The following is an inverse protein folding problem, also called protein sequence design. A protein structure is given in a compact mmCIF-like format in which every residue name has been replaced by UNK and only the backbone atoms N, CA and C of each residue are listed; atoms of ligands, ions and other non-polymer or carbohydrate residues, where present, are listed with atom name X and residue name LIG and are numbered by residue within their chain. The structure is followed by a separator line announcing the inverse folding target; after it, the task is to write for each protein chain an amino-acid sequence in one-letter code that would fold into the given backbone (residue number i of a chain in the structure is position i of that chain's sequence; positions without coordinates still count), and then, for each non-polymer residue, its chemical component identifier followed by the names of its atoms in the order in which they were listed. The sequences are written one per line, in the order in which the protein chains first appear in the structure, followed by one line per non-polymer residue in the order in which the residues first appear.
data_IF_742054170439
#
_entry.id   IF_742054170439
#
_cell.length_a   1.000
_cell.length_b   1.000
_cell.length_c   1.000
_cell.angle_alpha   90.00
_cell.angle_beta   90.00
_cell.angle_gamma   90.00
#
_symmetry.space_group_name_H-M   'P 1'
#
loop_
_entity.id
_entity.type
_entity.pdbx_description
1 polymer ?
#
# COMPACT_ATOMS: atom_id res chain seq x y z
N UNK A 1 -40.07 -62.45 -44.05
CA UNK A 1 -39.24 -61.56 -43.91
C UNK A 1 -39.42 -60.38 -42.93
N UNK A 2 -38.31 -60.08 -42.23
CA UNK A 2 -37.78 -60.08 -40.52
C UNK A 2 -37.20 -58.74 -41.17
N UNK A 3 -37.90 -57.18 -40.56
CA UNK A 3 -36.91 -55.94 -40.16
C UNK A 3 -37.32 -55.77 -39.33
N UNK A 4 -35.56 -55.47 -38.98
CA UNK A 4 -35.09 -55.02 -37.77
C UNK A 4 -34.73 -53.55 -37.98
N UNK A 5 -35.50 -52.88 -37.06
CA UNK A 5 -35.42 -51.57 -36.85
C UNK A 5 -34.60 -51.47 -36.13
N UNK A 6 -33.31 -50.15 -36.63
CA UNK A 6 -32.33 -50.22 -35.92
C UNK A 6 -32.07 -48.97 -35.01
N UNK A 7 -32.60 -48.96 -33.98
CA UNK A 7 -32.55 -46.92 -33.14
C UNK A 7 -31.46 -47.08 -33.37
N UNK A 8 -30.38 -45.96 -33.54
CA UNK A 8 -29.08 -44.93 -32.97
C UNK A 8 -29.68 -44.52 -32.52
N UNK A 9 -29.09 -44.99 -30.76
CA UNK A 9 -29.09 -43.92 -29.70
C UNK A 9 -27.74 -42.94 -29.99
N UNK A 10 -28.23 -42.22 -30.79
CA UNK A 10 -27.05 -41.02 -30.52
C UNK A 10 -27.06 -40.20 -28.66
N UNK A 11 -26.19 -40.70 -28.16
CA UNK A 11 -25.72 -40.19 -27.08
C UNK A 11 -25.45 -38.75 -27.16
N UNK A 12 -26.71 -38.24 -26.37
CA UNK A 12 -27.04 -36.86 -25.54
C UNK A 12 -25.50 -36.71 -24.86
N UNK A 13 -24.30 -36.40 -24.59
CA UNK A 13 -23.41 -36.13 -24.15
C UNK A 13 -24.21 -34.82 -23.32
N UNK A 14 -25.12 -35.72 -22.14
CA UNK A 14 -25.33 -34.68 -21.05
C UNK A 14 -24.60 -34.50 -20.24
N UNK A 15 -23.35 -33.17 -20.02
CA UNK A 15 -23.01 -33.04 -19.12
C UNK A 15 -23.80 -32.40 -18.03
N UNK A 16 -24.08 -33.19 -16.99
CA UNK A 16 -24.40 -32.75 -16.25
C UNK A 16 -23.86 -31.90 -15.19
N UNK A 17 -23.97 -30.33 -15.49
CA UNK A 17 -23.67 -29.37 -14.82
C UNK A 17 -23.46 -29.30 -13.16
N UNK A 18 -22.39 -29.32 -12.90
CA UNK A 18 -21.77 -29.95 -11.37
C UNK A 18 -22.90 -28.78 -10.34
N UNK A 19 -23.46 -28.02 -10.99
CA UNK A 19 -24.25 -26.87 -10.38
C UNK A 19 -25.55 -26.95 -10.65
N UNK A 20 -26.48 -27.04 -9.73
CA UNK A 20 -27.68 -26.98 -10.09
C UNK A 20 -28.65 -26.08 -10.11
N UNK A 21 -27.87 -25.38 -9.46
CA UNK A 21 -28.45 -23.89 -9.26
C UNK A 21 -27.73 -22.71 -9.66
N UNK A 22 -27.74 -21.19 -9.48
CA UNK A 22 -27.40 -20.18 -9.82
C UNK A 22 -26.98 -19.44 -8.42
N UNK A 23 -27.24 -20.02 -7.03
CA UNK A 23 -27.06 -19.59 -5.75
C UNK A 23 -25.70 -20.88 -5.85
N UNK A 24 -25.97 -22.00 -6.08
CA UNK A 24 -24.50 -23.17 -5.67
C UNK A 24 -23.68 -22.84 -6.52
N UNK A 25 -23.07 -22.15 -8.06
CA UNK A 25 -22.62 -21.83 -8.47
C UNK A 25 -21.83 -19.97 -8.39
N UNK A 26 -22.37 -19.27 -7.31
CA UNK A 26 -22.10 -18.11 -6.89
C UNK A 26 -21.23 -18.77 -5.74
N UNK A 27 -21.95 -19.83 -4.77
CA UNK A 27 -21.02 -19.85 -3.05
C UNK A 27 -19.76 -20.93 -4.15
N UNK A 28 -19.51 -21.57 -5.01
CA UNK A 28 -18.31 -22.09 -5.38
C UNK A 28 -17.31 -21.24 -6.34
N UNK A 29 -18.09 -19.75 -6.63
CA UNK A 29 -16.91 -18.85 -6.77
C UNK A 29 -16.48 -18.32 -5.45
N UNK A 30 -17.57 -17.78 -4.68
CA UNK A 30 -17.06 -17.37 -3.29
C UNK A 30 -16.87 -18.23 -2.37
N UNK A 31 -16.24 -19.45 -2.47
CA UNK A 31 -15.56 -20.42 -1.53
C UNK A 31 -13.82 -20.67 -1.87
N UNK A 32 -13.81 -20.04 -3.10
CA UNK A 32 -12.73 -20.10 -4.04
C UNK A 32 -11.96 -18.52 -3.44
N UNK A 33 -13.07 -17.65 -3.61
CA UNK A 33 -12.49 -15.74 -2.79
C UNK A 33 -11.99 -15.97 -1.22
N UNK A 34 -12.93 -16.66 -0.96
CA UNK A 34 -12.92 -16.89 0.81
C UNK A 34 -11.46 -17.65 1.36
N UNK A 35 -10.95 -18.53 0.43
CA UNK A 35 -9.65 -19.01 0.36
C UNK A 35 -8.75 -17.80 0.04
N UNK A 36 -8.89 -17.07 -0.58
CA UNK A 36 -7.71 -15.93 -1.14
C UNK A 36 -8.16 -14.45 -0.38
N UNK A 37 -9.23 -14.35 0.31
CA UNK A 37 -9.67 -13.52 1.28
C UNK A 37 -8.78 -13.91 2.78
N UNK A 38 -8.63 -15.39 3.08
CA UNK A 38 -8.42 -15.52 4.14
C UNK A 38 -6.40 -15.80 4.37
N UNK A 39 -5.78 -16.14 3.29
CA UNK A 39 -4.85 -15.83 3.04
C UNK A 39 -4.08 -14.55 2.74
N UNK A 40 -4.65 -13.52 2.27
CA UNK A 40 -4.51 -12.45 2.11
C UNK A 40 -5.07 -11.88 3.54
N UNK A 41 -5.50 -11.79 4.50
CA UNK A 41 -5.53 -11.92 5.84
C UNK A 41 -4.12 -12.42 6.44
N UNK A 42 -4.03 -13.08 6.10
CA UNK A 42 -2.48 -14.20 7.13
C UNK A 42 -1.39 -12.96 6.52
N UNK A 43 -1.13 -12.52 5.04
CA UNK A 43 -0.14 -11.86 4.98
C UNK A 43 -0.31 -10.83 4.92
N UNK A 44 -1.08 -10.07 5.25
CA UNK A 44 -0.92 -8.74 6.09
C UNK A 44 -0.80 -8.53 7.25
N UNK A 45 -1.58 -9.41 8.08
CA UNK A 45 -1.07 -9.68 9.79
C UNK A 45 0.08 -10.02 9.71
N UNK A 46 0.72 -10.78 8.79
CA UNK A 46 2.14 -11.65 9.19
C UNK A 46 3.03 -9.67 9.13
N UNK A 47 3.01 -9.36 7.68
CA UNK A 47 3.71 -7.88 7.18
C UNK A 47 3.63 -7.15 8.24
N UNK A 48 2.01 -6.68 9.22
CA UNK A 48 2.48 -5.96 10.21
C UNK A 48 3.39 -6.23 11.67
N UNK A 49 3.46 -7.42 11.70
CA UNK A 49 4.54 -7.62 13.23
C UNK A 49 5.29 -8.65 12.79
N UNK A 50 5.88 -9.56 11.39
CA UNK A 50 7.21 -9.61 10.91
C UNK A 50 8.50 -8.60 10.71
N UNK A 51 8.90 -8.58 11.55
CA UNK A 51 10.20 -7.66 10.69
C UNK A 51 10.87 -7.87 9.51
N UNK A 52 11.04 -9.41 9.79
CA UNK A 52 12.12 -10.56 8.78
C UNK A 52 11.26 -10.04 7.56
N UNK A 53 12.32 -9.83 6.61
CA UNK A 53 12.17 -9.76 5.30
C UNK A 53 11.89 -11.06 4.54
N UNK A 54 12.46 -11.74 4.99
CA UNK A 54 12.58 -13.07 4.39
C UNK A 54 11.13 -14.30 4.20
N UNK A 55 10.81 -14.36 5.91
CA UNK A 55 9.58 -14.63 5.77
C UNK A 55 7.98 -13.96 4.91
N UNK A 56 8.19 -12.79 5.43
CA UNK A 56 7.65 -11.68 4.40
C UNK A 56 7.02 -12.16 2.74
N UNK A 57 8.58 -12.57 2.20
CA UNK A 57 9.00 -13.39 0.61
C UNK A 57 7.84 -14.42 1.13
N UNK A 58 8.61 -15.40 1.87
CA UNK A 58 7.34 -16.66 2.18
C UNK A 58 5.85 -16.38 1.90
N UNK A 59 5.74 -15.68 3.21
CA UNK A 59 4.12 -15.56 2.92
C UNK A 59 3.55 -14.66 1.73
N UNK A 60 4.04 -13.52 0.79
CA UNK A 60 3.67 -13.53 -0.39
C UNK A 60 4.21 -14.35 -1.33
N UNK A 61 4.63 -15.10 -1.62
CA UNK A 61 4.21 -16.65 -2.22
C UNK A 61 3.31 -17.58 -1.85
N UNK A 62 3.09 -17.62 -0.54
CA UNK A 62 1.46 -18.26 -0.16
C UNK A 62 0.63 -17.56 -0.58
N UNK A 63 0.08 -16.82 -1.01
CA UNK A 63 -0.98 -15.62 -1.20
C UNK A 63 -0.66 -16.09 -2.84
N UNK A 64 0.36 -15.73 -3.57
CA UNK A 64 0.57 -15.94 -5.16
C UNK A 64 0.24 -17.43 -5.71
N UNK A 65 0.35 -18.59 -4.56
CA UNK A 65 0.07 -19.71 -4.88
C UNK A 65 -1.63 -19.81 -4.72
N UNK A 66 -2.28 -19.34 -3.61
CA UNK A 66 -4.06 -19.41 -3.56
C UNK A 66 -4.50 -18.77 -4.27
N UNK A 67 -3.57 -17.13 -4.70
CA UNK A 67 -4.47 -17.30 -6.32
C UNK A 67 -4.49 -17.51 -7.14
N UNK A 68 -3.01 -18.17 -7.66
CA UNK A 68 -3.06 -19.15 -8.79
C UNK A 68 -4.04 -19.91 -9.02
N UNK A 69 -4.33 -20.84 -7.57
CA UNK A 69 -5.39 -22.15 -7.25
C UNK A 69 -6.78 -21.71 -7.57
N UNK A 70 -7.15 -20.33 -6.92
CA UNK A 70 -8.48 -19.86 -7.34
C UNK A 70 -8.80 -19.48 -8.43
N UNK A 71 -8.12 -19.11 -9.35
CA UNK A 71 -8.02 -19.02 -10.84
C UNK A 71 -8.30 -20.07 -11.55
N UNK A 72 -6.96 -21.36 -11.18
CA UNK A 72 -6.88 -22.41 -12.14
C UNK A 72 -8.68 -23.14 -11.70
N UNK A 73 -8.95 -23.35 -9.80
CA UNK A 73 -10.75 -23.94 -9.89
C UNK A 73 -11.72 -23.19 -10.75
N UNK A 74 -11.76 -21.39 -10.95
CA UNK A 74 -12.75 -21.20 -11.35
C UNK A 74 -12.61 -21.16 -13.22
N UNK A 75 -11.50 -21.25 -13.61
CA UNK A 75 -11.30 -21.57 -14.75
C UNK A 75 -11.66 -22.67 -15.69
N UNK A 76 -11.74 -23.81 -14.85
CA UNK A 76 -11.26 -24.80 -15.34
C UNK A 76 -12.88 -25.73 -15.15
N UNK A 77 -14.14 -24.91 -14.52
CA UNK A 77 -14.89 -25.03 -13.75
C UNK A 77 -16.30 -24.76 -14.88
N UNK A 78 -17.38 -25.49 -15.49
CA UNK A 78 -18.33 -25.22 -16.60
C UNK A 78 -18.78 -24.19 -16.08
N UNK A 79 -19.12 -23.07 -16.52
CA UNK A 79 -19.64 -21.81 -15.95
C UNK A 79 -21.14 -22.07 -15.80
N UNK A 80 -22.02 -21.60 -14.98
CA UNK A 80 -23.58 -21.14 -14.88
C UNK A 80 -23.64 -20.08 -15.45
N UNK A 81 -22.89 -18.89 -15.45
CA UNK A 81 -22.57 -17.57 -16.27
C UNK A 81 -21.30 -17.45 -16.16
N UNK A 82 -21.14 -17.48 -18.01
CA UNK A 82 -19.84 -17.03 -18.34
C UNK A 82 -19.13 -15.71 -18.76
N UNK A 83 -20.35 -14.68 -18.14
CA UNK A 83 -19.89 -13.06 -17.65
C UNK A 83 -19.54 -13.35 -16.47
N UNK A 84 -19.80 -13.96 -15.25
CA UNK A 84 -19.28 -14.25 -13.95
C UNK A 84 -18.44 -14.77 -13.71
N UNK A 85 -17.93 -15.43 -14.60
CA UNK A 85 -17.03 -16.51 -14.60
C UNK A 85 -15.49 -15.73 -15.09
N UNK A 86 -15.85 -15.28 -15.91
CA UNK A 86 -14.71 -14.20 -16.88
C UNK A 86 -14.52 -12.80 -15.67
N UNK A 87 -15.19 -12.55 -14.83
CA UNK A 87 -15.21 -11.29 -14.19
C UNK A 87 -14.28 -11.62 -12.32
N UNK A 88 -15.06 -13.29 -12.26
CA UNK A 88 -13.92 -13.69 -11.19
C UNK A 88 -12.92 -13.92 -11.81
N UNK A 89 -12.57 -14.54 -12.45
CA UNK A 89 -10.66 -14.79 -13.18
C UNK A 89 -10.03 -13.62 -13.40
N UNK A 90 -11.14 -12.54 -14.00
CA UNK A 90 -10.35 -11.50 -14.28
C UNK A 90 -9.75 -10.70 -12.67
N UNK A 91 -10.52 -10.68 -12.19
CA UNK A 91 -10.58 -10.02 -10.70
C UNK A 91 -9.70 -10.79 -10.00
N UNK A 92 -9.03 -12.01 -9.78
CA UNK A 92 -8.16 -13.20 -9.49
C UNK A 92 -6.92 -12.55 -9.84
N UNK A 93 -7.20 -12.28 -11.22
CA UNK A 93 -5.79 -12.46 -12.03
C UNK A 93 -4.81 -11.02 -12.12
N UNK A 94 -6.08 -9.78 -11.66
CA UNK A 94 -5.39 -8.76 -11.71
C UNK A 94 -4.62 -8.52 -10.07
N UNK A 95 -5.85 -9.28 -9.39
CA UNK A 95 -4.78 -9.14 -7.82
C UNK A 95 -3.73 -9.72 -7.57
N UNK A 96 -3.55 -10.58 -8.48
CA UNK A 96 -2.43 -11.30 -8.97
C UNK A 96 -1.20 -10.56 -9.60
N UNK A 97 -1.43 -9.79 -10.46
CA UNK A 97 -0.07 -9.39 -10.74
C UNK A 97 -0.22 -8.48 -10.06
N UNK A 98 -0.65 -7.83 -9.31
CA UNK A 98 -0.37 -6.43 -8.60
C UNK A 98 0.34 -7.40 -7.33
N UNK A 99 0.04 -8.40 -6.86
CA UNK A 99 0.64 -9.30 -5.50
C UNK A 99 2.20 -9.78 -6.24
N UNK A 100 2.41 -10.21 -7.71
CA UNK A 100 3.37 -10.27 -8.40
C UNK A 100 4.39 -9.66 -8.54
N UNK A 101 3.83 -8.32 -9.84
CA UNK A 101 4.17 -8.00 -10.71
C UNK A 101 4.44 -6.13 -10.67
N UNK A 102 3.22 -5.72 -9.64
CA UNK A 102 3.39 -4.04 -9.72
C UNK A 102 4.29 -3.76 -8.93
N UNK A 103 4.52 -4.43 -7.72
CA UNK A 103 6.03 -4.10 -6.77
C UNK A 103 7.16 -4.12 -7.10
N UNK A 104 7.36 -4.85 -8.32
CA UNK A 104 8.57 -4.96 -9.03
C UNK A 104 8.96 -4.45 -10.26
N UNK A 105 8.04 -4.24 -10.90
CA UNK A 105 8.27 -3.19 -12.27
C UNK A 105 8.59 -1.37 -11.77
N UNK A 106 7.40 -1.81 -10.62
CA UNK A 106 7.55 0.25 -10.39
C UNK A 106 9.19 0.36 -9.79
N UNK A 107 9.37 -0.81 -9.24
CA UNK A 107 11.07 -0.15 -8.25
C UNK A 107 11.89 -0.50 -9.28
N UNK A 108 11.25 -1.11 -10.46
CA UNK A 108 12.10 -1.31 -11.73
C UNK A 108 12.49 0.07 -12.71
N UNK A 109 12.09 1.06 -12.25
CA UNK A 109 11.98 2.70 -12.72
C UNK A 109 13.50 2.64 -12.12
N UNK A 110 14.62 1.91 -12.50
CA UNK A 110 15.85 2.02 -12.02
C UNK A 110 16.36 2.44 -13.66
N UNK A 111 16.84 3.18 -13.93
CA UNK A 111 17.84 3.30 -14.94
C UNK A 111 16.89 3.16 -16.53
N UNK A 112 16.87 4.24 -17.75
CA UNK A 112 17.77 5.18 -17.50
C UNK A 112 17.95 7.09 -18.23
N UNK A 113 16.13 7.17 -18.91
CA UNK A 113 15.51 8.38 -19.73
C UNK A 113 14.25 8.75 -19.27
N UNK A 114 13.57 8.54 -17.96
CA UNK A 114 12.42 9.19 -18.12
C UNK A 114 11.90 9.70 -16.49
N UNK A 115 11.04 10.79 -16.49
CA UNK A 115 10.79 11.59 -15.26
C UNK A 115 10.52 10.79 -14.27
N UNK A 116 11.03 10.79 -13.16
CA UNK A 116 10.87 10.49 -11.72
C UNK A 116 9.25 10.34 -12.02
N UNK A 117 8.73 9.56 -11.55
CA UNK A 117 6.75 8.78 -11.09
C UNK A 117 7.72 8.33 -9.81
N UNK A 118 7.36 9.41 -8.93
CA UNK A 118 7.62 9.69 -7.74
C UNK A 118 6.92 8.32 -6.71
N UNK A 119 7.26 7.32 -6.00
CA UNK A 119 6.96 6.07 -5.41
C UNK A 119 5.45 6.46 -4.70
N UNK A 120 5.58 7.30 -4.30
CA UNK A 120 4.25 8.10 -4.02
C UNK A 120 3.20 8.20 -4.94
N UNK A 121 3.31 8.31 -6.11
CA UNK A 121 2.25 8.36 -7.20
C UNK A 121 2.10 6.43 -8.08
N UNK A 122 3.21 5.88 -7.46
CA UNK A 122 2.64 4.35 -8.02
C UNK A 122 1.88 3.61 -7.12
N UNK A 123 2.25 3.78 -5.12
CA UNK A 123 1.43 3.28 -4.50
C UNK A 123 -0.10 3.56 -4.89
N UNK A 124 -0.51 5.20 -4.88
CA UNK A 124 -1.84 5.74 -4.97
C UNK A 124 -2.25 4.99 -6.26
N UNK A 125 -1.74 5.17 -7.56
CA UNK A 125 -2.22 4.46 -8.67
C UNK A 125 -2.29 2.52 -8.47
N UNK A 126 -1.89 1.91 -7.68
CA UNK A 126 -2.03 0.64 -7.57
C UNK A 126 -3.19 0.45 -6.32
N UNK A 127 -3.32 1.26 -5.29
CA UNK A 127 -4.54 1.50 -4.73
C UNK A 127 -5.90 1.77 -5.37
N UNK A 128 -6.20 2.94 -5.88
CA UNK A 128 -7.41 3.05 -7.15
C UNK A 128 -7.40 2.15 -7.89
N UNK A 129 -6.75 1.27 -8.22
CA UNK A 129 -7.03 0.07 -9.48
C UNK A 129 -7.36 -1.20 -8.36
N UNK A 130 -6.97 -1.13 -7.18
CA UNK A 130 -7.82 -2.34 -6.07
C UNK A 130 -9.14 -1.70 -5.97
N UNK A 131 -9.23 -0.74 -5.42
CA UNK A 131 -10.82 -0.31 -5.46
C UNK A 131 -11.77 -0.55 -6.98
N UNK A 132 -11.11 -0.22 -7.97
CA UNK A 132 -12.10 -0.31 -8.97
C UNK A 132 -12.15 -1.83 -9.88
N UNK A 133 -11.01 -2.77 -9.67
CA UNK A 133 -11.42 -4.19 -9.57
C UNK A 133 -12.45 -4.61 -8.63
N UNK A 134 -12.27 -4.52 -7.31
CA UNK A 134 -13.48 -4.99 -6.23
C UNK A 134 -14.97 -4.00 -6.47
N UNK A 135 -14.92 -2.39 -7.12
CA UNK A 135 -16.49 -2.66 -7.88
C UNK A 135 -16.68 -3.19 -8.51
N UNK A 136 -15.57 -3.41 -9.77
CA UNK A 136 -16.04 -3.91 -11.33
C UNK A 136 -16.88 -5.48 -10.82
N UNK A 137 -16.30 -6.04 -9.49
CA UNK A 137 -16.56 -7.61 -9.07
C UNK A 137 -17.61 -7.32 -8.31
N UNK A 138 -17.77 -6.68 -7.61
CA UNK A 138 -19.09 -6.43 -6.98
C UNK A 138 -20.29 -5.75 -7.96
N UNK A 139 -20.26 -5.31 -8.87
CA UNK A 139 -20.84 -4.73 -10.06
C UNK A 139 -21.51 -5.71 -10.79
N UNK A 140 -20.63 -7.23 -11.28
CA UNK A 140 -20.86 -8.19 -11.74
C UNK A 140 -21.79 -9.39 -10.95
N UNK A 141 -21.56 -8.94 -9.78
CA UNK A 141 -22.13 -10.42 -8.30
C UNK A 141 -23.70 -9.69 -8.30
N UNK A 142 -23.77 -8.54 -8.34
CA UNK A 142 -25.26 -7.62 -8.52
C UNK A 142 -25.41 -8.01 -9.85
N UNK A 143 -25.27 -7.96 -10.84
CA UNK A 143 -26.14 -8.28 -12.22
C UNK A 143 -25.94 -9.65 -12.09
N UNK A 144 -25.81 -10.53 -12.02
CA UNK A 144 -25.86 -11.95 -11.77
C UNK A 144 -26.79 -12.33 -10.74
N UNK A 145 -26.61 -12.11 -9.57
CA UNK A 145 -27.67 -11.98 -8.58
C UNK A 145 -29.47 -11.53 -8.90
N UNK A 146 -29.23 -10.23 -9.79
CA UNK A 146 -30.52 -9.85 -10.07
C UNK A 146 -31.07 -10.90 -11.82
N UNK A 147 -29.83 -11.30 -12.58
CA UNK A 147 -30.66 -12.02 -13.35
C UNK A 147 -31.00 -13.61 -12.88
N UNK A 148 -30.92 -13.93 -11.97
CA UNK A 148 -31.24 -15.18 -11.23
C UNK A 148 -31.78 -14.99 -10.07
N UNK A 149 -32.55 -14.04 -9.46
CA UNK A 149 -33.55 -13.51 -8.53
C UNK A 149 -32.92 -14.14 -7.64
N UNK A 150 -31.51 -14.00 -7.07
CA UNK A 150 -30.88 -14.46 -6.01
C UNK A 150 -30.79 -12.93 -5.16
N UNK A 151 -31.11 -12.80 -3.60
CA UNK A 151 -31.11 -12.53 -2.24
C UNK A 151 -29.82 -12.26 -2.18
N UNK A 152 -29.26 -11.36 -2.52
CA UNK A 152 -27.50 -10.89 -1.56
C UNK A 152 -27.64 -10.39 -0.49
N UNK A 153 -27.68 -11.05 0.94
CA UNK A 153 -27.81 -10.62 2.09
C UNK A 153 -25.84 -10.35 2.13
N UNK A 154 -26.54 -9.20 2.96
CA UNK A 154 -24.85 -8.59 3.55
C UNK A 154 -23.89 -9.58 4.26
N UNK A 155 -23.17 -9.68 3.69
CA UNK A 155 -21.35 -10.75 4.34
C UNK A 155 -21.62 -10.53 6.20
N UNK A 156 -22.23 -11.22 6.53
CA UNK A 156 -21.95 -11.09 8.19
C UNK A 156 -20.77 -11.81 8.68
N UNK A 157 -20.22 -12.27 8.01
CA UNK A 157 -19.01 -13.13 8.11
C UNK A 157 -18.17 -12.42 8.70
N UNK A 158 -17.54 -12.94 10.00
CA UNK A 158 -16.76 -11.93 11.10
C UNK A 158 -15.45 -11.84 10.31
N UNK A 159 -14.88 -13.24 9.35
CA UNK A 159 -13.61 -12.53 8.57
C UNK A 159 -14.23 -11.32 7.74
N UNK A 160 -15.02 -11.67 7.00
CA UNK A 160 -15.20 -10.09 6.06
C UNK A 160 -15.16 -9.10 6.68
N UNK A 161 -15.72 -9.04 8.18
CA UNK A 161 -15.66 -7.83 8.74
C UNK A 161 -14.25 -7.53 9.41
N UNK A 162 -13.79 -8.40 9.70
CA UNK A 162 -11.85 -8.06 10.49
C UNK A 162 -11.66 -7.60 8.93
N UNK A 163 -11.44 -8.27 7.90
CA UNK A 163 -10.85 -7.73 6.90
C UNK A 163 -10.88 -6.52 6.68
N UNK A 164 -12.08 -6.08 6.32
CA UNK A 164 -12.23 -4.78 6.18
C UNK A 164 -12.06 -3.59 6.73
N UNK A 165 -12.08 -4.03 8.54
CA UNK A 165 -11.54 -3.16 9.35
C UNK A 165 -9.71 -2.75 9.07
N UNK A 166 -9.53 -4.31 8.79
CA UNK A 166 -7.93 -4.33 8.67
C UNK A 166 -7.34 -3.84 7.04
N UNK A 167 -7.89 -3.52 5.81
CA UNK A 167 -7.77 -2.62 5.03
C UNK A 167 -7.54 -1.45 5.30
N UNK A 168 -8.93 -0.99 6.17
CA UNK A 168 -8.56 0.53 6.73
C UNK A 168 -7.26 1.24 7.35
N UNK A 169 -7.33 0.23 8.81
CA UNK A 169 -6.06 0.13 9.73
C UNK A 169 -4.92 0.61 8.45
N UNK A 170 -4.87 -0.55 7.63
CA UNK A 170 -3.24 -0.12 6.70
C UNK A 170 -3.60 0.57 5.47
N UNK A 171 -4.55 1.40 4.94
CA UNK A 171 -4.82 2.61 4.44
C UNK A 171 -4.57 3.73 5.07
N UNK A 172 -5.13 3.50 6.29
CA UNK A 172 -4.95 5.30 7.08
C UNK A 172 -3.43 4.92 7.19
N UNK A 173 -2.73 3.79 7.57
CA UNK A 173 -1.22 3.86 7.84
C UNK A 173 -0.35 4.13 6.62
N UNK A 174 -1.03 4.05 5.73
CA UNK A 174 0.25 3.73 4.33
C UNK A 174 0.05 5.12 3.80
N UNK A 175 -1.10 5.88 4.11
CA UNK A 175 -1.67 7.34 3.65
C UNK A 175 -0.75 8.66 4.52
N UNK A 176 -0.81 7.93 6.04
CA UNK A 176 0.31 8.51 6.95
C UNK A 176 1.54 8.54 6.43
N UNK A 177 1.94 7.01 6.12
CA UNK A 177 3.42 6.63 6.14
C UNK A 177 4.01 7.98 4.40
N UNK A 178 3.19 7.92 3.76
CA UNK A 178 2.86 8.84 2.44
C UNK A 178 3.62 10.42 3.01
N UNK A 179 2.74 10.67 4.02
CA UNK A 179 2.86 12.24 4.12
C UNK A 179 4.60 12.25 5.13
N UNK A 180 4.82 11.21 5.77
CA UNK A 180 6.45 10.73 6.62
C UNK A 180 7.54 10.67 5.13
N UNK A 181 6.94 10.25 4.39
CA UNK A 181 8.33 9.75 3.45
C UNK A 181 8.55 11.67 2.09
N UNK A 182 7.15 12.11 1.98
CA UNK A 182 7.43 13.42 1.19
C UNK A 182 8.58 14.40 2.16
N UNK A 183 8.32 14.25 3.53
CA UNK A 183 9.21 15.10 4.70
C UNK A 183 10.72 14.50 4.64
N UNK A 184 10.52 12.93 4.32
CA UNK A 184 11.85 12.55 4.32
C UNK A 184 12.90 13.02 3.03
N UNK A 185 11.95 12.68 2.37
CA UNK A 185 12.61 13.38 0.61
C UNK A 185 12.86 14.68 0.76
N UNK A 186 12.46 15.68 0.85
CA UNK A 186 12.61 17.10 1.24
C UNK A 186 13.64 17.24 2.11
N UNK A 187 14.00 16.92 3.04
CA UNK A 187 15.15 16.83 4.46
C UNK A 187 16.75 15.87 3.82
N UNK A 188 15.90 14.85 2.54
CA UNK A 188 17.01 14.26 2.24
C UNK A 188 17.83 15.80 0.90
N UNK A 189 16.96 16.19 0.43
CA UNK A 189 17.02 17.36 -0.65
C UNK A 189 17.85 18.40 -0.04
N UNK A 190 17.56 18.58 1.24
CA UNK A 190 17.95 19.96 1.65
C UNK A 190 19.60 19.48 2.34
N UNK A 191 19.95 17.87 2.60
CA UNK A 191 20.92 17.86 2.98
C UNK A 191 22.17 17.32 1.73
N UNK A 192 21.76 16.94 0.59
CA UNK A 192 22.15 16.79 -0.52
C UNK A 192 23.18 17.67 -0.99
N UNK A 193 24.40 17.20 -1.20
CA UNK A 193 25.99 18.53 -1.78
C UNK A 193 25.79 19.60 -0.36
N UNK A 194 25.11 19.33 0.31
CA UNK A 194 24.94 20.96 1.65
C UNK A 194 26.56 21.43 1.80
N UNK A 195 27.79 20.85 1.46
CA UNK A 195 29.01 21.70 1.21
C UNK A 195 28.93 22.78 0.35
N UNK A 196 28.33 22.14 -1.18
CA UNK A 196 28.82 22.70 -1.82
C UNK A 196 27.96 23.86 -2.52
N UNK A 197 26.29 24.08 -1.32
CA UNK A 197 25.57 25.13 -1.38
C UNK A 197 25.78 26.50 -1.53
N UNK A 198 25.50 27.26 -2.11
CA UNK A 198 24.69 28.95 -1.75
C UNK A 198 24.24 29.03 -0.38
N UNK A 199 24.59 30.49 0.11
CA UNK A 199 23.42 30.36 1.57
C UNK A 199 21.87 30.31 1.04
N UNK A 200 21.92 31.06 0.06
CA UNK A 200 20.34 30.79 -0.91
C UNK A 200 19.85 29.86 -1.11
N UNK A 201 20.73 29.01 -1.75
CA UNK A 201 20.23 27.56 -2.64
C UNK A 201 19.82 26.84 -0.88
N UNK A 202 20.65 27.10 0.27
CA UNK A 202 20.36 26.24 1.27
C UNK A 202 18.95 26.69 2.06
N UNK A 203 19.20 27.94 1.97
CA UNK A 203 17.75 28.60 2.59
C UNK A 203 16.45 28.38 1.40
N UNK A 204 16.78 28.18 0.44
CA UNK A 204 15.47 27.53 -0.39
C UNK A 204 14.83 26.22 -0.21
N UNK A 205 15.81 25.27 0.12
CA UNK A 205 15.68 23.91 0.17
C UNK A 205 14.47 23.78 1.78
N UNK A 206 15.22 24.70 2.88
CA UNK A 206 14.96 24.83 4.42
C UNK A 206 13.60 25.17 4.35
N UNK A 207 13.13 26.35 3.00
CA UNK A 207 11.84 26.65 3.01
C UNK A 207 11.06 25.78 2.11
N UNK A 208 11.41 24.94 1.31
CA UNK A 208 10.35 23.83 0.81
C UNK A 208 10.52 22.44 2.13
N UNK A 209 11.38 22.05 2.62
CA UNK A 209 11.01 21.49 3.78
C UNK A 209 10.19 22.19 4.56
N UNK A 210 10.01 23.22 5.26
CA UNK A 210 9.14 24.04 5.95
C UNK A 210 7.40 23.77 5.50
N UNK A 211 7.64 24.15 4.09
CA UNK A 211 6.44 24.29 3.23
C UNK A 211 5.47 22.61 3.19
N UNK A 212 6.64 21.57 2.88
CA UNK A 212 6.44 20.59 2.90
C UNK A 212 5.95 19.61 4.46
N UNK A 213 6.19 20.42 5.50
CA UNK A 213 5.75 19.82 6.94
C UNK A 213 4.05 20.75 6.73
N UNK A 214 4.35 21.61 6.85
CA UNK A 214 2.84 22.63 7.11
C UNK A 214 1.98 21.81 6.14
N UNK A 215 1.68 21.67 5.05
CA UNK A 215 1.16 21.00 4.00
C UNK A 215 0.47 19.53 4.68
N UNK A 216 2.01 18.61 4.91
CA UNK A 216 1.07 17.54 5.06
C UNK A 216 0.77 17.70 6.73
N UNK A 217 0.91 18.51 7.45
CA UNK A 217 0.38 18.57 8.99
C UNK A 217 -1.04 19.11 8.44
N UNK A 218 -1.24 19.57 7.56
CA UNK A 218 -3.17 19.92 7.23
C UNK A 218 -3.80 18.46 6.63
N UNK A 219 -3.19 17.87 5.90
CA UNK A 219 -3.80 16.36 5.07
C UNK A 219 -3.54 15.71 5.60
N UNK A 220 -2.52 15.69 6.87
CA UNK A 220 -2.41 14.10 8.20
C UNK A 220 -3.95 14.84 9.31
N UNK A 221 -4.21 16.02 9.20
CA UNK A 221 -5.29 15.79 9.91
C UNK A 221 -7.06 15.54 9.34
N UNK A 222 -6.52 16.24 7.98
CA UNK A 222 -7.56 15.70 7.15
C UNK A 222 -7.93 14.50 7.06
N UNK A 223 -7.47 13.05 6.73
CA UNK A 223 -7.58 11.78 6.82
C UNK A 223 -7.73 11.16 8.23
N UNK A 224 -7.18 11.82 9.72
CA UNK A 224 -7.56 11.71 10.53
C UNK A 224 -9.22 12.09 11.09
N UNK A 225 -9.35 13.41 10.81
CA UNK A 225 -10.91 13.49 10.79
C UNK A 225 -11.99 12.24 9.82
N UNK A 226 -11.40 11.73 8.75
CA UNK A 226 -12.08 11.21 7.97
C UNK A 226 -12.58 9.81 7.98
N UNK A 227 -11.79 9.12 9.00
CA UNK A 227 -11.38 7.62 9.45
C UNK A 227 -12.40 7.79 10.86
N UNK A 228 -12.93 6.54 11.26
CA UNK A 228 -13.96 5.46 12.20
C UNK A 228 -12.78 4.94 13.33
N UNK A 229 -11.59 4.81 13.11
CA UNK A 229 -10.96 3.65 13.97
C UNK A 229 -9.77 5.02 14.47
N UNK A 230 -9.16 4.92 15.81
CA UNK A 230 -8.20 5.24 16.34
C UNK A 230 -7.26 5.87 15.21
N UNK A 231 -6.67 6.89 15.72
CA UNK A 231 -5.51 7.75 14.80
C UNK A 231 -4.09 7.96 14.42
N UNK A 232 -3.31 7.65 13.57
CA UNK A 232 -2.29 7.97 13.99
C UNK A 232 -1.77 8.93 14.38
N UNK A 233 -2.68 9.96 14.06
CA UNK A 233 -2.15 11.70 14.49
C UNK A 233 -0.99 11.79 15.08
N UNK A 234 -1.55 11.37 16.52
CA UNK A 234 -0.79 11.88 17.57
C UNK A 234 0.96 11.51 17.40
N UNK A 235 0.57 10.04 16.53
CA UNK A 235 2.35 9.60 16.33
C UNK A 235 2.91 10.55 15.27
N UNK A 236 2.06 11.12 14.33
CA UNK A 236 2.57 11.68 13.21
C UNK A 236 2.95 13.12 13.32
N UNK A 237 2.52 13.67 14.58
CA UNK A 237 2.00 15.11 14.55
C UNK A 237 4.21 14.89 15.95
N UNK A 238 4.02 13.83 16.75
CA UNK A 238 5.34 13.74 16.98
C UNK A 238 6.66 13.46 15.90
N UNK A 239 6.35 12.90 15.09
CA UNK A 239 7.32 12.57 14.05
C UNK A 239 7.66 14.11 13.04
N UNK A 240 6.29 15.09 12.74
CA UNK A 240 6.66 15.82 11.82
C UNK A 240 7.68 17.23 12.97
N UNK A 241 7.01 16.90 14.57
CA UNK A 241 7.61 17.89 15.24
C UNK A 241 9.22 18.23 15.03
N UNK A 242 9.73 16.69 14.97
CA UNK A 242 11.20 16.56 14.94
C UNK A 242 11.55 17.25 13.74
N UNK A 243 10.91 17.72 12.70
CA UNK A 243 11.59 18.60 11.98
C UNK A 243 10.90 19.78 11.36
N UNK A 244 9.69 20.31 12.55
CA UNK A 244 9.57 21.84 12.73
C UNK A 244 10.84 22.76 13.64
N UNK A 245 10.22 23.66 14.23
CA UNK A 245 10.98 24.78 14.87
C UNK A 245 12.08 24.52 15.50
N UNK A 246 12.46 23.58 16.04
CA UNK A 246 13.70 23.18 16.90
C UNK A 246 14.83 22.52 15.48
N UNK A 247 14.04 21.96 14.58
CA UNK A 247 15.12 21.84 13.32
C UNK A 247 15.53 22.84 12.72
N UNK A 248 14.71 23.99 12.66
CA UNK A 248 14.97 25.00 12.29
C UNK A 248 16.30 25.71 12.83
N UNK A 249 15.72 26.08 14.15
CA UNK A 249 17.03 26.49 15.01
C UNK A 249 18.25 26.11 15.01
N UNK A 250 18.46 25.11 14.56
CA UNK A 250 19.79 24.79 14.28
C UNK A 250 20.18 24.42 12.97
N UNK A 251 19.69 25.50 12.21
CA UNK A 251 20.40 25.79 11.36
C UNK A 251 21.55 26.77 11.16
N UNK A 252 21.35 27.75 12.02
CA UNK A 252 22.23 28.98 11.66
C UNK A 252 23.51 28.11 11.49
N UNK A 253 24.45 27.25 12.33
CA UNK A 253 26.19 26.96 11.93
C UNK A 253 26.44 26.43 10.35
N UNK A 254 24.78 26.03 10.17
CA UNK A 254 25.26 25.89 8.90
C UNK A 254 25.49 26.79 8.11
N UNK A 255 24.10 27.89 7.88
CA UNK A 255 24.00 28.94 6.96
C UNK A 255 25.32 30.07 7.22
N UNK A 256 26.21 29.85 8.44
CA UNK A 256 27.27 30.72 8.92
C UNK A 256 28.51 30.40 8.47
N UNK A 257 28.36 29.10 8.17
CA UNK A 257 29.77 28.31 7.28
C UNK A 257 29.45 28.86 5.56
N UNK A 258 28.27 27.99 4.82
CA UNK A 258 27.99 29.20 3.70
C UNK A 258 28.39 29.91 3.36
N UNK A 259 27.93 31.08 4.34
CA UNK A 259 27.87 32.50 3.97
C UNK A 259 29.68 32.63 3.86
N UNK A 260 30.35 32.43 5.20
CA UNK A 260 32.42 32.46 5.36
C UNK A 260 32.66 32.22 4.08
N UNK A 261 32.18 30.73 3.42
CA UNK A 261 32.93 29.92 2.20
C UNK A 261 32.37 30.95 1.03
N UNK A 262 31.02 31.30 0.93
CA UNK A 262 31.00 31.89 -0.40
C UNK A 262 31.62 33.39 -0.23
N UNK A 263 31.86 33.97 0.82
CA UNK A 263 32.78 35.21 0.98
C UNK A 263 34.42 35.17 0.74
N UNK A 264 34.58 33.66 0.34
CA UNK A 264 36.20 33.45 1.00
C UNK A 264 36.32 34.07 2.42
N UNK A 265 35.70 34.73 3.03
CA UNK A 265 35.85 34.69 4.55
C UNK A 265 36.75 33.68 5.27
N UNK A 266 37.95 33.95 5.69
CA UNK A 266 38.55 32.99 6.48
C UNK A 266 39.02 33.37 8.31
N UNK A 267 38.10 34.24 8.35
CA UNK A 267 38.14 34.69 9.91
C UNK A 267 37.13 34.15 10.37
N UNK A 268 37.77 33.32 11.48
CA UNK A 268 37.35 31.85 12.33
C UNK A 268 36.61 30.82 11.64
N UNK A 269 37.67 30.63 10.21
CA UNK A 269 36.72 29.46 10.00
C UNK A 269 36.41 27.98 10.56
N UNK A 270 38.21 27.78 11.32
CA UNK A 270 37.61 26.41 12.57
C UNK A 270 36.76 26.37 13.13
N UNK A 271 36.31 27.71 14.06
CA UNK A 271 35.03 27.65 14.73
C UNK A 271 33.83 27.47 14.10
N UNK A 272 34.11 27.96 12.74
CA UNK A 272 32.94 27.75 11.99
C UNK A 272 32.79 26.41 11.10
N UNK A 273 33.77 25.52 10.62
CA UNK A 273 33.66 24.43 10.37
C UNK A 273 33.43 23.48 11.72
N UNK A 274 33.59 23.46 12.64
CA UNK A 274 33.57 22.73 14.29
C UNK A 274 31.88 22.99 14.12
N UNK A 275 31.43 24.12 14.20
CA UNK A 275 30.10 24.44 14.66
C UNK A 275 28.95 23.52 13.59
N UNK A 276 29.53 24.00 12.26
CA UNK A 276 28.79 23.04 11.34
C UNK A 276 28.72 21.72 11.47
N UNK A 277 30.06 20.91 11.77
CA UNK A 277 29.60 19.42 11.90
C UNK A 277 29.54 19.23 13.05
N UNK A 278 29.29 19.53 13.89
CA UNK A 278 28.43 19.31 15.52
C UNK A 278 26.54 19.95 14.46
N UNK A 279 26.68 20.62 14.14
CA UNK A 279 25.16 20.69 13.77
C UNK A 279 24.91 19.61 12.90
N UNK A 280 25.46 19.50 11.92
CA UNK A 280 25.35 17.80 11.18
C UNK A 280 25.35 16.76 12.12
N UNK A 281 26.19 16.61 12.91
CA UNK A 281 25.63 15.57 13.99
C UNK A 281 24.15 15.64 14.62
N UNK A 282 24.63 16.73 15.58
CA UNK A 282 22.84 17.23 15.63
C UNK A 282 21.75 16.21 14.77
N UNK A 283 21.43 17.31 13.58
CA UNK A 283 20.66 16.17 12.75
C UNK A 283 20.98 15.15 12.40
N UNK A 284 21.80 14.04 12.24
CA UNK A 284 22.27 12.50 12.26
C UNK A 284 21.26 11.82 13.19
N UNK A 285 21.47 12.71 14.40
CA UNK A 285 20.81 11.86 15.77
C UNK A 285 19.29 12.31 15.70
N UNK A 286 19.24 13.01 15.43
CA UNK A 286 17.30 13.63 15.50
C UNK A 286 16.79 12.90 14.40
N UNK A 287 17.43 12.34 13.04
CA UNK A 287 16.74 11.91 12.16
C UNK A 287 16.64 10.53 12.60
N UNK A 288 17.87 9.86 12.65
CA UNK A 288 17.99 8.37 13.20
C UNK A 288 16.82 8.37 14.36
N UNK A 289 16.86 8.96 15.41
CA UNK A 289 15.70 9.08 16.70
C UNK A 289 14.31 8.89 15.83
N UNK A 290 14.05 9.88 15.38
CA UNK A 290 12.28 10.34 14.66
C UNK A 290 11.98 9.15 13.65
N UNK A 291 13.41 8.55 12.59
CA UNK A 291 12.76 7.35 11.94
C UNK A 291 13.01 6.44 12.83
N UNK A 292 13.21 6.27 13.72
CA UNK A 292 13.47 5.16 15.11
C UNK A 292 11.98 5.27 15.67
N UNK A 293 11.56 6.46 16.06
CA UNK A 293 10.29 6.32 16.91
C UNK A 293 8.99 6.50 15.80
N UNK A 294 9.09 6.46 14.44
CA UNK A 294 7.60 6.67 13.96
C UNK A 294 7.40 5.23 13.31
N UNK A 295 8.90 4.19 13.07
CA UNK A 295 8.80 2.74 12.99
C UNK A 295 8.15 2.30 14.41
N UNK A 296 8.83 2.34 15.47
CA UNK A 296 7.90 1.46 16.88
C UNK A 296 6.68 2.17 17.01
N UNK A 297 6.53 3.26 17.41
CA UNK A 297 5.10 3.69 17.21
C UNK A 297 3.91 3.25 16.20
N UNK A 298 4.24 3.25 15.00
CA UNK A 298 3.21 2.93 14.07
C UNK A 298 3.32 1.62 13.79
N UNK A 299 4.15 0.51 14.47
CA UNK A 299 3.77 -1.01 14.13
C UNK A 299 3.06 -1.23 15.81
N UNK A 300 3.67 -0.51 16.59
CA UNK A 300 2.32 -0.29 18.25
C UNK A 300 0.83 -0.36 17.45
N UNK A 301 0.77 1.03 16.71
CA UNK A 301 -0.38 1.19 16.48
C UNK A 301 -1.17 0.18 15.67
N UNK A 302 -0.62 -0.72 14.17
CA UNK A 302 -0.98 -1.51 13.77
C UNK A 302 -1.61 -3.02 14.80
N UNK A 303 -0.31 -3.34 15.76
CA UNK A 303 -0.92 -4.37 16.55
C UNK A 303 -1.32 -4.30 16.95
N UNK A 304 -1.89 -2.94 18.10
CA UNK A 304 -3.38 -2.68 18.88
C UNK A 304 -4.28 -2.99 18.11
N UNK A 305 -4.14 -1.77 17.22
CA UNK A 305 -5.67 -1.78 16.46
C UNK A 305 -6.16 -3.54 15.71
N UNK A 306 -5.26 -4.05 15.27
CA UNK A 306 -5.26 -5.34 14.74
C UNK A 306 -5.39 -6.66 15.61
N UNK A 307 -5.29 -6.25 16.94
CA UNK A 307 -5.72 -7.24 18.20
C UNK A 307 -6.88 -7.03 18.67
N UNK A 308 -7.30 -5.87 18.45
CA UNK A 308 -8.87 -5.67 18.90
C UNK A 308 -9.50 -5.87 17.76
N UNK A 309 -9.52 -6.70 16.77
CA UNK A 309 -10.53 -6.98 15.62
C UNK A 309 -11.25 -8.78 16.08
#
# INVERSE_FOLDING_TARGET
MRYFLFFILLGLNVHAQRYNTASSYLQFIDSNHEKVINQTWNYMYSYSLEPNLQKRKGQRKVLENVLKKAIRNIEKEIPFDANLQKAAVKYLKDNLSIVQYDYVQLLKVDSQDAPEVDKNTIFRRIRNAMYQLRMDYDAAITDYASKHDLIINSNNNQLAQRMAATIKIYDHYNEMNFLVQQIKMAEAYLWQDITNLSPQEFSDRLTDLDQTIKENQLKSHELSNSIDIKSLQLVYDSFSQSFGNKFMDHTGPILEYLEAVSLNDRTDIIAKTEAFNTAKTWFNLNRRDSYSSWSTETSKYIQDLISGL
#
